data_IF_751906544517
#
_entry.id   IF_751906544517
#
_cell.length_a   1.000
_cell.length_b   1.000
_cell.length_c   1.000
_cell.angle_alpha   90.00
_cell.angle_beta   90.00
_cell.angle_gamma   90.00
#
_symmetry.space_group_name_H-M   'P 1'
#
loop_
_entity.id
_entity.type
_entity.pdbx_description
1 polymer ?
#
# COMPACT_ATOMS: atom_id res chain seq x y z
N UNK A 1 -11.46 7.57 11.24
CA UNK A 1 -11.38 6.98 9.15
C UNK A 1 -9.95 7.70 8.90
N UNK A 2 -8.87 6.55 8.55
CA UNK A 2 -7.42 6.79 8.34
C UNK A 2 -6.94 7.25 6.95
N UNK A 3 -7.85 6.90 5.95
CA UNK A 3 -7.46 7.23 4.33
C UNK A 3 -8.91 8.12 3.67
N UNK A 4 -8.77 8.83 3.32
CA UNK A 4 -9.60 9.47 2.00
C UNK A 4 -9.94 8.86 0.79
N UNK A 5 -10.98 8.86 0.12
CA UNK A 5 -11.32 8.69 -1.30
C UNK A 5 -9.84 9.24 -2.17
N UNK A 6 -10.02 11.02 -2.21
CA UNK A 6 -8.63 11.34 -2.49
C UNK A 6 -7.19 10.85 -2.33
N UNK A 7 -6.87 9.71 -1.24
CA UNK A 7 -5.39 9.51 -1.33
C UNK A 7 -5.71 7.38 -2.02
N UNK A 8 -6.87 7.32 -2.06
CA UNK A 8 -6.81 6.62 -3.20
C UNK A 8 -6.83 6.59 -4.85
N UNK A 9 -7.36 7.86 -4.61
CA UNK A 9 -7.76 8.25 -6.29
C UNK A 9 -6.20 8.76 -6.36
N UNK A 10 -5.12 9.35 -5.80
CA UNK A 10 -3.51 9.73 -6.06
C UNK A 10 -3.16 8.30 -5.94
N UNK A 11 -3.31 7.22 -5.56
CA UNK A 11 -2.70 5.83 -5.60
C UNK A 11 -2.95 5.12 -6.46
N UNK A 12 -4.45 5.10 -6.82
CA UNK A 12 -4.94 3.99 -8.05
C UNK A 12 -5.12 4.66 -8.94
N UNK A 13 -5.30 5.56 -9.12
CA UNK A 13 -5.88 6.54 -10.33
C UNK A 13 -7.87 6.39 -10.40
N UNK A 14 -8.06 7.45 -10.99
CA UNK A 14 -9.51 7.77 -10.45
C UNK A 14 -10.61 6.89 -11.68
N UNK A 15 -9.67 6.69 -12.95
CA UNK A 15 -10.70 5.42 -14.15
C UNK A 15 -10.63 4.02 -13.66
N UNK A 16 -9.30 3.68 -12.81
CA UNK A 16 -9.75 1.96 -11.87
C UNK A 16 -10.69 2.10 -10.80
N UNK A 17 -10.82 3.25 -9.95
CA UNK A 17 -11.66 3.68 -8.99
C UNK A 17 -13.20 3.61 -9.08
N UNK A 18 -12.99 4.11 -10.36
CA UNK A 18 -14.65 4.53 -10.86
C UNK A 18 -15.35 3.25 -11.56
N UNK A 19 -14.13 2.39 -12.50
CA UNK A 19 -14.04 0.78 -12.76
C UNK A 19 -14.89 -0.44 -11.81
N UNK A 20 -14.01 -0.10 -11.00
CA UNK A 20 -14.30 -1.17 -9.77
C UNK A 20 -15.88 -0.33 -9.17
N UNK A 21 -15.87 0.69 -9.21
CA UNK A 21 -17.53 0.92 -8.03
C UNK A 21 -18.38 0.73 -9.56
N UNK A 22 -18.49 0.64 -10.54
CA UNK A 22 -19.53 0.71 -11.68
C UNK A 22 -19.95 1.86 -12.03
N UNK A 23 -19.52 2.45 -11.66
CA UNK A 23 -19.97 4.11 -12.20
C UNK A 23 -19.63 4.83 -12.91
N UNK A 24 -20.57 5.69 -13.51
CA UNK A 24 -19.99 6.75 -15.07
C UNK A 24 -19.53 7.46 -14.90
N UNK A 25 -18.67 7.46 -14.29
CA UNK A 25 -17.45 8.78 -13.44
C UNK A 25 -17.39 8.82 -11.71
N UNK A 26 -16.23 9.75 -11.29
CA UNK A 26 -15.67 10.08 -10.58
C UNK A 26 -16.80 10.86 -9.90
N UNK A 27 -17.90 10.49 -9.08
CA UNK A 27 -19.39 11.58 -8.76
C UNK A 27 -19.09 11.02 -7.66
N UNK A 28 -20.19 12.16 -6.97
CA UNK A 28 -21.01 11.52 -5.22
C UNK A 28 -20.89 10.00 -5.14
N UNK A 29 -21.64 9.23 -5.93
CA UNK A 29 -21.76 7.21 -5.55
C UNK A 29 -20.53 6.59 -5.68
N UNK A 30 -19.62 7.04 -6.91
CA UNK A 30 -18.21 6.55 -6.92
C UNK A 30 -17.40 7.03 -5.93
N UNK A 31 -17.45 8.44 -4.72
CA UNK A 31 -17.00 8.34 -3.54
C UNK A 31 -17.69 7.93 -2.45
N UNK A 32 -19.01 7.67 -1.96
CA UNK A 32 -19.56 7.01 -1.20
C UNK A 32 -19.55 5.54 -1.09
N UNK A 33 -19.81 5.17 -2.25
CA UNK A 33 -19.00 3.48 -2.32
C UNK A 33 -17.47 3.48 -1.80
N UNK A 34 -16.38 3.90 -2.47
CA UNK A 34 -15.40 3.78 -1.87
C UNK A 34 -15.16 4.04 -0.66
N UNK A 35 -15.62 5.10 -0.13
CA UNK A 35 -16.18 5.28 1.79
C UNK A 35 -16.55 4.53 2.58
N UNK A 36 -17.38 3.70 1.66
CA UNK A 36 -18.07 2.33 2.65
C UNK A 36 -17.44 1.27 2.76
N UNK A 37 -16.26 0.80 2.12
CA UNK A 37 -14.90 -0.30 1.81
C UNK A 37 -14.13 0.46 2.78
N UNK A 38 -13.43 1.76 2.52
CA UNK A 38 -12.49 2.60 3.42
C UNK A 38 -12.93 2.54 4.90
N UNK A 39 -14.34 2.96 5.28
CA UNK A 39 -14.53 2.80 6.90
C UNK A 39 -14.32 1.03 7.19
N UNK A 40 -14.62 0.50 6.44
CA UNK A 40 -14.67 -1.14 6.98
C UNK A 40 -13.27 -1.37 7.64
N UNK A 41 -12.00 -1.20 6.15
CA UNK A 41 -11.11 -1.21 6.26
C UNK A 41 -10.56 -0.46 7.62
N UNK A 42 -10.86 0.57 7.72
CA UNK A 42 -10.36 1.41 8.74
C UNK A 42 -10.89 0.67 10.36
N UNK A 43 -11.83 0.25 10.38
CA UNK A 43 -12.54 -0.04 11.14
C UNK A 43 -11.43 -1.76 11.94
N UNK A 44 -10.95 -2.14 10.64
CA UNK A 44 -9.93 -3.37 10.64
C UNK A 44 -9.06 -3.42 11.65
N UNK A 45 -8.32 -1.94 11.03
CA UNK A 45 -7.08 -1.67 11.17
C UNK A 45 -6.97 -0.94 12.62
N UNK A 46 -8.03 -0.55 13.09
CA UNK A 46 -8.56 -0.05 14.28
C UNK A 46 -8.37 -1.30 15.01
N UNK A 47 -9.02 -1.88 15.12
CA UNK A 47 -8.64 -3.28 15.93
C UNK A 47 -7.47 -3.68 16.67
N UNK A 48 -6.47 -4.13 15.22
CA UNK A 48 -5.17 -4.50 15.58
C UNK A 48 -4.64 -3.18 16.27
N UNK A 49 -4.42 -2.07 15.81
CA UNK A 49 -3.83 -1.06 16.11
C UNK A 49 -4.28 -0.87 17.90
N UNK A 50 -5.63 -1.04 18.06
CA UNK A 50 -6.20 -0.40 19.13
C UNK A 50 -5.50 -0.86 20.63
N UNK A 51 -4.15 -2.09 20.51
CA UNK A 51 -3.78 -2.18 21.93
C UNK A 51 -2.32 -1.17 22.11
N UNK A 52 -1.92 -0.46 21.32
CA UNK A 52 -0.56 -0.19 20.77
C UNK A 52 -0.74 1.34 20.58
N UNK A 53 -1.90 2.02 19.87
CA UNK A 53 -2.48 3.10 19.36
C UNK A 53 -3.76 3.32 20.26
N UNK A 54 -3.98 3.67 21.35
CA UNK A 54 -4.84 4.54 22.07
C UNK A 54 -5.14 5.40 20.82
N UNK A 55 -6.61 5.98 20.74
CA UNK A 55 -7.10 7.09 20.01
C UNK A 55 -6.94 8.22 20.68
N UNK A 56 -5.62 8.54 20.76
CA UNK A 56 -5.22 9.60 21.62
C UNK A 56 -6.04 11.19 20.75
N UNK A 57 -6.32 12.32 20.87
CA UNK A 57 -6.77 13.14 20.36
C UNK A 57 -5.90 14.22 19.67
N UNK A 58 -5.18 13.83 18.84
CA UNK A 58 -4.01 14.88 17.73
C UNK A 58 -2.74 13.77 17.51
N UNK A 59 -2.91 12.72 17.70
CA UNK A 59 -1.65 11.85 17.24
C UNK A 59 -2.04 11.76 15.59
N UNK A 60 -1.10 11.90 15.21
CA UNK A 60 -0.94 12.45 13.32
C UNK A 60 -1.43 10.53 13.00
N UNK A 61 -2.05 10.43 12.22
CA UNK A 61 -1.80 9.29 11.68
C UNK A 61 -0.69 8.80 10.70
N UNK A 62 0.04 7.78 11.39
CA UNK A 62 1.14 7.86 10.51
C UNK A 62 1.19 7.27 9.17
N UNK A 63 1.63 7.19 8.24
CA UNK A 63 0.97 7.25 6.69
C UNK A 63 1.18 5.53 6.28
N UNK A 64 2.13 4.73 6.92
CA UNK A 64 1.90 3.20 6.88
C UNK A 64 0.64 2.97 7.08
N UNK A 65 -0.40 2.95 8.44
CA UNK A 65 -1.60 2.73 8.45
C UNK A 65 -2.58 3.33 7.24
N UNK A 66 -2.60 4.44 6.86
CA UNK A 66 -3.42 4.78 5.64
C UNK A 66 -2.76 3.97 4.56
N UNK A 67 -2.11 3.42 3.96
CA UNK A 67 -1.30 2.87 2.88
C UNK A 67 -2.42 1.43 3.30
N UNK A 68 -1.90 0.77 4.55
CA UNK A 68 -2.82 -0.41 4.81
C UNK A 68 -4.09 -0.20 4.76
N UNK A 69 -4.63 0.85 4.85
CA UNK A 69 -6.15 0.87 5.10
C UNK A 69 -6.71 1.15 3.06
N UNK A 70 -5.96 1.95 2.28
CA UNK A 70 -6.21 1.94 0.89
C UNK A 70 -6.20 0.54 0.40
N UNK A 71 -5.16 -0.50 0.77
CA UNK A 71 -4.69 -1.95 0.24
C UNK A 71 -5.75 -2.72 0.52
N UNK A 72 -6.71 -3.04 2.10
CA UNK A 72 -7.42 -3.31 2.34
C UNK A 72 -8.59 -3.43 1.31
N UNK A 73 -9.15 -1.81 1.68
CA UNK A 73 -10.09 -1.00 0.87
C UNK A 73 -9.81 -1.35 -0.54
N UNK A 74 -9.42 -1.33 -1.49
CA UNK A 74 -8.78 -1.66 -2.86
C UNK A 74 -9.08 -3.37 -3.12
N UNK A 75 -8.70 -4.01 -2.47
CA UNK A 75 -8.97 -5.48 -2.21
C UNK A 75 -10.76 -5.86 -2.24
N UNK A 76 -11.24 -4.62 -1.40
CA UNK A 76 -12.53 -5.11 -1.26
C UNK A 76 -13.67 -4.16 -1.44
N UNK A 77 -13.04 -3.70 -2.82
CA UNK A 77 -13.46 -2.97 -3.91
C UNK A 77 -14.02 -4.42 -5.23
N UNK A 78 -12.55 -4.96 -5.09
CA UNK A 78 -12.66 -6.21 -6.77
C UNK A 78 -13.88 -7.19 -6.18
N UNK A 79 -14.23 -7.60 -6.92
CA UNK A 79 -15.78 -8.53 -6.71
C UNK A 79 -14.56 -10.00 -6.67
N UNK A 80 -14.00 -9.84 -7.56
CA UNK A 80 -13.10 -11.45 -7.75
C UNK A 80 -11.79 -10.78 -7.18
N UNK A 81 -11.34 -12.04 -6.79
CA UNK A 81 -10.11 -12.25 -6.09
C UNK A 81 -9.30 -12.91 -6.49
N UNK A 82 -8.32 -12.16 -7.65
CA UNK A 82 -7.08 -12.85 -8.41
C UNK A 82 -6.18 -13.04 -7.22
N UNK A 83 -5.38 -13.86 -7.86
CA UNK A 83 -3.98 -14.40 -6.62
C UNK A 83 -3.19 -13.33 -5.90
N UNK A 84 -2.98 -12.24 -7.18
CA UNK A 84 -2.46 -11.29 -6.88
C UNK A 84 -2.73 -9.89 -5.69
N UNK A 85 -4.03 -10.04 -5.47
CA UNK A 85 -5.26 -9.21 -4.61
C UNK A 85 -5.01 -9.84 -3.35
N UNK A 86 -5.34 -11.44 -3.49
CA UNK A 86 -5.04 -12.19 -2.15
C UNK A 86 -3.80 -11.91 -1.59
N UNK A 87 -2.28 -11.95 -2.10
CA UNK A 87 -1.30 -12.07 -1.69
C UNK A 87 -1.07 -10.72 -0.97
N UNK A 88 -1.36 -9.66 -1.68
CA UNK A 88 -1.60 -7.99 -1.22
C UNK A 88 -2.20 -7.63 -0.32
N UNK A 89 -3.59 -8.86 -0.19
CA UNK A 89 -4.39 -8.95 1.47
C UNK A 89 -3.77 -9.54 2.55
N UNK A 90 -3.01 -10.45 2.14
CA UNK A 90 -2.55 -11.55 3.06
C UNK A 90 -0.78 -10.33 3.34
N UNK A 91 -0.39 -9.69 2.67
CA UNK A 91 0.44 -9.08 3.11
C UNK A 91 0.41 -7.47 4.17
N UNK A 92 -0.83 -7.29 3.52
CA UNK A 92 -1.48 -6.31 4.50
C UNK A 92 -1.25 -6.78 5.58
N UNK A 93 -2.56 -7.94 5.40
CA UNK A 93 -2.69 -8.31 7.62
C UNK A 93 -1.61 -8.98 8.10
N UNK A 94 -0.66 -9.60 7.66
CA UNK A 94 0.99 -9.59 8.04
C UNK A 94 1.41 -8.35 8.70
N UNK A 95 1.63 -7.07 7.56
CA UNK A 95 2.54 -6.03 8.43
C UNK A 95 1.17 -5.78 9.28
N UNK A 96 0.10 -5.59 9.23
CA UNK A 96 -0.90 -5.27 10.45
C UNK A 96 -0.32 -6.31 11.96
N UNK A 97 -0.10 -7.38 11.42
CA UNK A 97 0.29 -8.00 12.88
C UNK A 97 1.47 -7.94 13.00
N UNK A 98 2.34 -7.83 12.39
CA UNK A 98 3.89 -7.04 12.95
C UNK A 98 3.67 -5.90 13.66
N UNK A 99 2.46 -4.74 13.26
CA UNK A 99 2.83 -3.90 14.04
C UNK A 99 2.13 -4.03 15.67
N UNK A 100 0.92 -5.31 15.78
CA UNK A 100 0.27 -5.36 16.86
C UNK A 100 1.22 -5.86 17.45
N UNK A 101 2.24 -6.56 17.02
CA UNK A 101 3.27 -7.50 18.04
C UNK A 101 4.26 -6.59 18.15
N UNK A 102 4.84 -5.49 17.93
CA UNK A 102 5.52 -4.58 18.33
C UNK A 102 6.80 -4.65 17.11
N UNK A 103 7.01 -5.65 16.28
CA UNK A 103 7.97 -6.20 16.08
C UNK A 103 8.21 -4.67 14.99
N UNK A 104 7.30 -4.19 14.07
CA UNK A 104 7.05 -3.12 13.25
C UNK A 104 6.92 -2.02 14.17
N UNK A 105 7.89 -1.18 14.35
CA UNK A 105 7.65 0.12 15.32
C UNK A 105 7.18 1.30 14.34
N UNK A 106 6.02 1.56 14.32
CA UNK A 106 5.26 2.95 14.20
C UNK A 106 5.89 4.15 14.34
N UNK A 107 7.56 4.22 14.35
CA UNK A 107 8.68 5.29 14.51
C UNK A 107 8.66 6.27 13.13
N UNK A 108 8.58 7.25 13.22
CA UNK A 108 8.40 8.57 12.30
C UNK A 108 10.08 8.71 11.61
N UNK A 109 10.20 7.54 10.60
CA UNK A 109 11.19 7.04 9.81
C UNK A 109 11.50 6.19 9.43
N UNK A 110 11.37 6.21 7.98
CA UNK A 110 12.32 5.59 7.18
C UNK A 110 12.26 3.72 7.37
N UNK A 111 10.67 3.39 7.56
CA UNK A 111 10.94 2.18 6.68
C UNK A 111 10.94 1.58 5.02
N UNK A 112 11.87 1.83 4.09
CA UNK A 112 12.24 1.58 3.04
C UNK A 112 11.12 -0.10 2.94
N UNK A 113 10.24 0.24 2.91
CA UNK A 113 9.73 -1.42 1.83
C UNK A 113 10.93 -1.29 1.09
N UNK A 114 11.55 -2.21 0.40
CA UNK A 114 11.80 -2.73 -0.48
C UNK A 114 10.83 -2.54 -1.81
N UNK A 115 10.77 -1.96 -2.73
CA UNK A 115 9.64 -2.12 -3.89
C UNK A 115 9.31 -3.38 -4.32
N UNK A 116 9.08 -4.16 -4.25
CA UNK A 116 9.01 -5.42 -4.69
C UNK A 116 9.33 -5.17 -6.11
N UNK A 117 10.84 -5.49 -6.27
CA UNK A 117 11.35 -5.30 -7.84
C UNK A 117 11.39 -6.47 -8.97
N UNK A 118 10.08 -6.39 -8.97
CA UNK A 118 9.83 -6.82 -10.51
C UNK A 118 10.63 -6.82 -11.37
N UNK A 119 11.84 -6.45 -11.24
CA UNK A 119 12.74 -5.51 -12.57
C UNK A 119 14.34 -6.75 -12.24
N UNK A 120 14.61 -7.71 -12.73
CA UNK A 120 15.93 -8.23 -12.63
C UNK A 120 16.64 -7.14 -13.34
N UNK A 121 17.40 -5.93 -12.57
CA UNK A 121 17.94 -5.45 -13.13
C UNK A 121 19.20 -5.89 -12.73
N UNK A 122 19.81 -6.95 -13.63
CA UNK A 122 21.31 -7.24 -13.43
C UNK A 122 22.06 -6.24 -13.92
N UNK A 123 23.11 -6.02 -12.86
CA UNK A 123 24.00 -4.57 -13.00
C UNK A 123 25.01 -5.72 -14.25
N UNK A 124 25.23 -4.99 -15.57
CA UNK A 124 26.25 -5.84 -16.02
C UNK A 124 27.35 -5.03 -15.44
N UNK A 125 27.83 -6.22 -14.96
CA UNK A 125 29.39 -5.84 -14.53
C UNK A 125 30.48 -5.34 -15.73
N UNK A 126 31.04 -4.11 -15.67
CA UNK A 126 31.95 -3.47 -16.52
C UNK A 126 32.81 -5.05 -16.80
N UNK A 127 32.63 -4.84 -18.66
CA UNK A 127 33.49 -6.08 -19.47
C UNK A 127 34.73 -5.40 -19.00
N UNK A 128 35.99 -5.98 -17.93
CA UNK A 128 36.98 -5.78 -17.91
C UNK A 128 38.05 -5.87 -18.44
N UNK A 129 38.08 -6.31 -19.76
CA UNK A 129 38.75 -6.86 -20.99
C UNK A 129 38.06 -6.41 -22.10
N UNK A 130 38.30 -4.98 -22.50
CA UNK A 130 38.08 -4.64 -24.20
C UNK A 130 39.68 -4.56 -24.65
N UNK A 131 40.01 -5.05 -25.64
CA UNK A 131 41.05 -5.38 -26.25
C UNK A 131 41.89 -3.79 -26.71
N UNK A 132 41.10 -2.93 -26.43
CA UNK A 132 41.75 -1.78 -26.18
C UNK A 132 43.17 -1.50 -25.06
N UNK A 133 42.84 -2.05 -23.78
CA UNK A 133 43.29 -2.11 -22.67
C UNK A 133 44.56 -2.64 -22.53
N UNK A 134 45.24 -3.63 -23.90
CA UNK A 134 46.41 -3.85 -24.00
C UNK A 134 47.30 -3.82 -24.99
N UNK A 135 47.26 -2.12 -25.37
CA UNK A 135 48.40 -1.50 -25.88
C UNK A 135 49.32 -0.45 -25.17
N UNK A 136 50.12 -1.36 -24.45
CA UNK A 136 51.14 -0.04 -23.25
C UNK A 136 51.71 -1.64 -22.57
N UNK A 137 52.63 -2.76 -22.83
CA UNK A 137 53.24 -3.30 -22.12
C UNK A 137 54.05 -3.45 -23.00
#
# INVERSE_FOLDING_TARGET
>A
MFATADDMRARFGEDVLVQLTDQDGWNAQAIAAVNVKLATATSIVEGYVAKYHAPAPGRAVPPLLIELTCDLAYVRLHRALSDDLKDRRDQAMKQLKDISTGLLKIDQGLQDIPARGGAVIVPDRPRTFSRDSLEGF
#
